data_IF_403303662101
#
_entry.id   IF_403303662101
#
_cell.length_a   1.000
_cell.length_b   1.000
_cell.length_c   1.000
_cell.angle_alpha   90.00
_cell.angle_beta   90.00
_cell.angle_gamma   90.00
#
_symmetry.space_group_name_H-M   'P 1'
#
loop_
_entity.id
_entity.type
_entity.pdbx_description
1 polymer ?
#
# COMPACT_ATOMS: atom_id res chain seq x y z
N UNK A 1 17.04 -34.76 -7.34
CA UNK A 1 15.87 -33.95 -7.33
C UNK A 1 16.82 -32.56 -6.39
N UNK A 2 16.72 -31.39 -6.32
CA UNK A 2 17.09 -29.99 -5.66
C UNK A 2 15.80 -30.08 -4.77
N UNK A 3 15.72 -29.29 -3.55
CA UNK A 3 14.67 -28.60 -2.63
C UNK A 3 14.87 -27.53 -3.31
N UNK A 4 13.35 -27.00 -3.14
CA UNK A 4 13.88 -25.46 -3.60
C UNK A 4 14.47 -24.89 -2.62
N UNK A 5 14.28 -24.69 -1.41
CA UNK A 5 14.92 -24.16 -0.37
C UNK A 5 16.15 -24.06 -0.69
N UNK A 6 17.08 -24.89 -1.45
CA UNK A 6 18.57 -24.71 -1.67
C UNK A 6 18.49 -23.78 -2.80
N UNK A 7 17.66 -23.43 -3.63
CA UNK A 7 17.80 -22.10 -4.47
C UNK A 7 17.99 -20.79 -3.74
N UNK A 8 17.95 -21.09 -2.48
CA UNK A 8 17.97 -19.49 -1.90
C UNK A 8 17.25 -18.47 -3.12
N UNK A 9 15.90 -18.85 -3.52
CA UNK A 9 15.76 -17.20 -4.15
C UNK A 9 14.75 -16.92 -3.03
N UNK A 10 15.52 -15.21 -2.97
CA UNK A 10 14.64 -13.83 -2.14
C UNK A 10 14.10 -13.41 -3.67
N UNK A 11 12.69 -13.16 -2.93
CA UNK A 11 12.01 -12.17 -3.08
C UNK A 11 11.74 -11.22 -2.61
N UNK A 12 11.52 -10.00 -3.07
CA UNK A 12 10.76 -8.70 -2.00
C UNK A 12 9.43 -8.85 -2.75
N UNK A 13 9.11 -9.15 -1.43
CA UNK A 13 7.33 -9.28 -1.14
C UNK A 13 6.94 -8.21 0.01
N UNK A 14 5.98 -7.92 0.09
CA UNK A 14 4.76 -7.68 0.86
C UNK A 14 4.30 -7.97 2.17
N UNK A 15 4.62 -8.56 3.34
CA UNK A 15 4.17 -9.30 4.29
C UNK A 15 2.98 -8.65 5.20
N UNK A 16 2.47 -9.78 5.61
CA UNK A 16 1.56 -9.76 6.42
C UNK A 16 0.18 -9.73 6.14
N UNK A 17 -1.11 -9.61 7.17
CA UNK A 17 -2.38 -9.68 6.61
C UNK A 17 -3.27 -8.73 5.95
N UNK A 18 -3.52 -8.72 4.31
CA UNK A 18 -4.17 -7.86 3.80
C UNK A 18 -5.32 -7.31 4.93
N UNK A 19 -5.55 -6.10 5.03
CA UNK A 19 -6.88 -5.52 5.42
C UNK A 19 -7.71 -4.29 5.00
N UNK A 20 -8.93 -4.05 4.61
CA UNK A 20 -9.24 -3.23 4.58
C UNK A 20 -8.72 -1.93 4.53
N UNK A 21 -8.94 -0.65 3.85
CA UNK A 21 -8.86 0.37 4.02
C UNK A 21 -8.93 1.13 5.19
N UNK A 22 -10.80 0.83 5.29
CA UNK A 22 -11.55 1.37 6.21
C UNK A 22 -11.43 0.96 7.55
N UNK A 23 -10.46 -0.06 7.76
CA UNK A 23 -9.78 -0.55 9.25
C UNK A 23 -9.30 0.51 9.72
N UNK A 24 -7.96 1.41 8.73
CA UNK A 24 -7.23 2.18 9.51
C UNK A 24 -7.65 3.39 9.05
N UNK A 25 -8.87 4.27 8.55
CA UNK A 25 -9.24 5.52 7.93
C UNK A 25 -9.29 5.58 9.40
N UNK A 26 -8.59 7.16 9.95
CA UNK A 26 -8.94 8.13 10.98
C UNK A 26 -7.25 7.28 12.05
N UNK A 27 -7.09 6.88 11.61
CA UNK A 27 -5.62 6.37 12.59
C UNK A 27 -4.91 6.72 12.01
N UNK A 28 -3.39 6.76 13.19
CA UNK A 28 -2.12 6.63 12.65
C UNK A 28 -1.51 5.74 12.09
N UNK A 29 -1.04 5.56 10.96
CA UNK A 29 -1.13 4.15 10.54
C UNK A 29 1.01 4.66 10.35
N UNK A 30 1.88 3.38 10.11
CA UNK A 30 3.46 3.63 9.64
C UNK A 30 3.33 2.97 8.54
N UNK A 31 3.60 4.05 7.35
CA UNK A 31 3.60 3.47 6.02
C UNK A 31 5.03 3.11 5.67
N UNK A 32 4.98 1.70 5.38
CA UNK A 32 6.62 1.39 4.88
C UNK A 32 7.30 1.35 3.69
N UNK A 33 6.11 0.85 2.75
CA UNK A 33 6.30 0.84 1.10
C UNK A 33 5.25 0.67 0.65
N UNK A 34 5.14 1.19 -0.82
CA UNK A 34 3.96 0.77 -1.79
C UNK A 34 4.79 0.40 -3.10
N UNK A 35 4.07 -0.18 -3.81
CA UNK A 35 3.63 -0.93 -5.25
C UNK A 35 2.77 -0.44 -6.38
N UNK A 36 2.61 0.13 -7.41
CA UNK A 36 1.40 0.29 -8.16
C UNK A 36 1.44 -0.35 -9.11
N UNK A 37 0.67 -1.41 -9.58
CA UNK A 37 -0.05 -2.52 -10.27
C UNK A 37 -1.40 -2.61 -11.06
N UNK A 38 -1.12 -3.11 -12.10
CA UNK A 38 -2.56 -2.87 -13.16
C UNK A 38 -3.44 -3.59 -12.08
N UNK A 39 -5.03 -3.18 -12.32
CA UNK A 39 -5.84 -3.21 -11.33
C UNK A 39 -6.74 -4.78 -12.29
N UNK A 40 -7.19 -5.41 -11.02
CA UNK A 40 -8.31 -6.69 -11.89
C UNK A 40 -9.56 -6.14 -12.48
N UNK A 41 -9.93 -4.43 -12.43
CA UNK A 41 -10.69 -3.52 -12.55
C UNK A 41 -10.22 -2.72 -13.17
N UNK A 42 -10.06 -3.06 -14.70
CA UNK A 42 -9.35 -2.28 -15.92
C UNK A 42 -10.34 -1.07 -16.15
N UNK A 43 -11.85 -1.55 -16.05
CA UNK A 43 -12.58 -0.50 -16.65
C UNK A 43 -13.19 0.99 -15.25
N UNK A 44 -12.08 0.56 -14.35
CA UNK A 44 -12.62 1.74 -13.31
C UNK A 44 -11.70 2.64 -12.38
N UNK A 45 -11.63 3.57 -12.46
CA UNK A 45 -10.70 4.66 -12.06
C UNK A 45 -9.82 5.11 -13.27
N UNK A 46 -8.45 4.82 -12.63
CA UNK A 46 -7.09 4.72 -13.51
C UNK A 46 -6.58 3.19 -14.37
N UNK A 47 -7.29 2.38 -13.76
CA UNK A 47 -6.70 1.07 -14.21
C UNK A 47 -5.68 0.48 -13.13
N UNK A 48 -5.19 1.34 -12.50
CA UNK A 48 -4.34 0.74 -11.52
C UNK A 48 -4.76 0.83 -10.13
N UNK A 49 -4.12 0.12 -9.32
CA UNK A 49 -4.16 -0.25 -7.83
C UNK A 49 -3.00 -0.08 -7.09
N UNK A 50 -2.98 0.34 -5.92
CA UNK A 50 -1.85 0.46 -5.00
C UNK A 50 -2.11 -0.47 -3.84
N UNK A 51 -0.70 -1.20 -3.73
CA UNK A 51 -0.75 -1.71 -2.92
C UNK A 51 -0.03 -1.14 -2.06
N UNK A 52 -0.17 -1.29 -0.87
CA UNK A 52 0.53 -0.34 0.14
C UNK A 52 0.90 -1.29 1.54
N UNK A 53 2.11 -1.46 2.01
CA UNK A 53 2.62 -1.96 3.26
C UNK A 53 2.58 -1.01 4.04
N UNK A 54 2.05 -1.17 5.19
CA UNK A 54 2.11 -0.55 6.85
C UNK A 54 2.37 -1.83 7.74
N UNK A 55 2.42 -0.68 8.25
CA UNK A 55 2.42 -1.28 10.13
C UNK A 55 1.05 -0.49 10.78
N UNK A 56 0.33 -1.34 11.68
CA UNK A 56 -0.87 -1.14 12.41
C UNK A 56 -0.82 -2.05 13.38
N UNK A 57 -1.16 -1.78 14.56
CA UNK A 57 -1.37 -2.46 15.78
C UNK A 57 -0.03 -3.40 15.78
N UNK A 58 1.00 -2.78 15.98
CA UNK A 58 2.43 -3.15 15.58
C UNK A 58 2.45 -4.88 15.01
N UNK A 59 1.37 -5.21 13.83
CA UNK A 59 1.73 -5.73 13.07
C UNK A 59 1.69 -5.12 11.23
N UNK A 60 2.75 -6.11 10.64
CA UNK A 60 2.84 -5.68 9.31
C UNK A 60 1.20 -6.34 8.35
N UNK A 61 0.91 -5.08 7.70
CA UNK A 61 -0.41 -5.37 7.30
C UNK A 61 0.19 -4.40 5.67
N UNK A 62 -0.99 -5.35 5.04
CA UNK A 62 -1.36 -4.80 3.10
C UNK A 62 -2.68 -4.38 2.62
N UNK A 63 -2.53 -3.21 2.56
CA UNK A 63 -3.72 -2.33 1.43
C UNK A 63 -3.57 -2.44 0.50
N UNK A 64 -5.08 -2.46 0.01
CA UNK A 64 -5.15 -2.24 -1.83
C UNK A 64 -6.58 -1.61 -2.10
N UNK A 65 -5.98 -0.50 -2.57
CA UNK A 65 -6.90 0.43 -3.15
C UNK A 65 -6.60 0.98 -4.31
N UNK A 66 -7.96 1.74 -5.04
CA UNK A 66 -8.09 1.87 -6.24
C UNK A 66 -7.87 4.21 -6.37
N UNK A 67 -7.30 4.35 -5.09
CA UNK A 67 -7.21 5.68 -4.67
C UNK A 67 -5.81 6.31 -5.53
N UNK A 68 -6.50 7.13 -6.83
CA UNK A 68 -5.97 7.68 -7.49
C UNK A 68 -5.16 9.07 -6.68
N UNK A 69 -5.31 9.21 -5.48
CA UNK A 69 -4.73 10.50 -4.93
C UNK A 69 -3.46 9.65 -3.70
N UNK A 70 -4.23 8.64 -3.38
CA UNK A 70 -2.69 8.13 -2.63
C UNK A 70 -1.54 7.18 -3.67
N UNK A 71 -1.90 7.01 -4.67
CA UNK A 71 -1.02 6.63 -5.32
C UNK A 71 -0.18 7.87 -5.91
N UNK A 72 -0.21 9.03 -6.00
CA UNK A 72 0.50 10.24 -6.55
C UNK A 72 0.87 11.00 -5.30
N UNK A 73 0.32 10.72 -4.07
CA UNK A 73 1.38 11.03 -2.74
C UNK A 73 2.96 9.99 -2.55
N UNK A 74 2.28 9.07 -2.49
CA UNK A 74 3.56 7.72 -2.40
C UNK A 74 4.26 7.79 -3.55
N UNK A 75 3.87 8.10 -5.07
CA UNK A 75 4.93 8.89 -5.85
C UNK A 75 6.14 9.95 -5.41
N UNK A 76 5.50 11.16 -5.08
CA UNK A 76 5.65 12.58 -4.73
C UNK A 76 6.83 11.64 -3.16
N UNK A 77 6.26 11.16 -2.55
CA UNK A 77 6.66 10.81 -1.34
C UNK A 77 8.20 10.42 -1.67
N UNK A 78 7.79 9.11 -2.43
CA UNK A 78 9.55 8.45 -3.34
C UNK A 78 10.41 9.26 -3.64
N UNK A 79 10.24 10.48 -4.57
CA UNK A 79 10.64 11.27 -5.09
C UNK A 79 11.62 11.39 -4.39
N UNK A 80 10.67 12.14 -2.73
CA UNK A 80 11.61 12.86 -2.05
C UNK A 80 12.75 11.49 -1.24
N UNK A 81 12.31 10.83 -1.90
CA UNK A 81 13.68 8.89 -0.17
C UNK A 81 12.32 9.41 0.67
N UNK A 82 10.89 9.38 1.36
CA UNK A 82 10.62 10.15 2.09
C UNK A 82 10.38 8.93 2.75
N UNK A 83 10.59 7.33 2.57
CA UNK A 83 9.80 5.96 3.08
C UNK A 83 11.02 5.78 4.18
N UNK A 84 10.50 5.09 5.30
CA UNK A 84 9.25 4.76 5.72
C UNK A 84 8.50 6.42 6.23
N UNK A 85 6.88 6.49 6.48
CA UNK A 85 6.81 7.37 7.28
C UNK A 85 5.40 7.62 7.44
N UNK A 86 5.31 8.10 8.78
CA UNK A 86 3.79 8.07 9.56
C UNK A 86 2.82 9.14 8.75
N UNK A 87 1.47 8.79 8.76
CA UNK A 87 0.34 9.65 8.47
C UNK A 87 -1.03 9.31 9.01
N UNK A 88 -1.97 10.01 8.69
CA UNK A 88 -3.53 9.37 8.43
C UNK A 88 -4.01 9.37 7.31
N UNK A 89 -5.17 7.96 7.45
CA UNK A 89 -5.74 8.18 6.32
C UNK A 89 -6.74 9.06 6.47
N UNK A 90 -7.13 9.96 5.29
CA UNK A 90 -8.83 10.36 5.46
C UNK A 90 -9.42 9.98 4.00
N UNK A 91 -10.95 9.90 4.45
CA UNK A 91 -11.52 9.63 3.53
C UNK A 91 -12.05 10.99 2.38
N UNK A 92 -12.36 11.26 1.03
CA UNK A 92 -12.48 12.26 0.27
C UNK A 92 -13.90 12.25 -0.30
N UNK A 93 -14.40 13.27 -0.26
CA UNK A 93 -16.49 12.93 -0.53
C UNK A 93 -16.52 13.32 -1.66
N UNK A 94 -16.89 12.62 -2.78
CA UNK A 94 -17.65 11.86 -2.72
C UNK A 94 -16.96 10.39 -2.72
N UNK A 95 -15.64 10.11 -3.64
CA UNK A 95 -14.79 9.09 -3.33
C UNK A 95 -13.26 9.61 -3.11
N UNK A 96 -12.29 8.15 -2.61
CA UNK A 96 -10.92 8.78 -2.68
C UNK A 96 -10.29 8.81 -0.99
N UNK A 97 -9.20 8.47 -1.10
CA UNK A 97 -8.59 8.85 0.18
C UNK A 97 -7.11 9.70 0.11
N UNK A 98 -6.41 10.28 1.15
CA UNK A 98 -5.69 10.82 0.98
C UNK A 98 -4.96 10.59 2.48
N UNK A 99 -3.24 10.57 2.41
CA UNK A 99 -2.71 10.96 3.49
C UNK A 99 -2.53 12.66 4.14
N UNK A 100 -2.94 12.56 4.83
CA UNK A 100 -3.18 13.78 6.19
C UNK A 100 -1.13 13.83 6.92
#
# INVERSE_FOLDING_TARGET
>A
MKNFSDLNIQIDQFNGKKIEIDEVVGHTIEVLDFKIEPSKYQDKGNSKCLVLQIRYDNRDRVIFTGSVILQQQCQKVREMNGFPFRATIEAIKPRGYKFI
#
